data_IF_070646561443
#
_entry.id   IF_070646561443
#
_cell.length_a   1.000
_cell.length_b   1.000
_cell.length_c   1.000
_cell.angle_alpha   90.00
_cell.angle_beta   90.00
_cell.angle_gamma   90.00
#
_symmetry.space_group_name_H-M   'P 1'
#
loop_
_entity.id
_entity.type
_entity.pdbx_description
1 polymer ?
#
# COMPACT_ATOMS: atom_id res chain seq x y z
N UNK A 1 10.44 8.27 -8.01
CA UNK A 1 9.46 6.90 -7.90
C UNK A 1 10.19 5.29 -8.27
N UNK A 2 11.29 5.45 -7.50
CA UNK A 2 11.85 3.86 -7.06
C UNK A 2 11.20 2.70 -6.68
N UNK A 3 9.92 3.22 -6.51
CA UNK A 3 8.43 2.13 -6.35
C UNK A 3 7.68 1.71 -7.25
N UNK A 4 7.96 2.02 -8.33
CA UNK A 4 7.36 1.26 -9.64
C UNK A 4 8.66 0.78 -10.67
N UNK A 5 9.91 1.15 -10.75
CA UNK A 5 10.57 0.48 -10.82
C UNK A 5 10.76 -1.00 -9.88
N UNK A 6 11.06 -1.49 -9.01
CA UNK A 6 11.32 -2.44 -8.25
C UNK A 6 9.98 -3.93 -9.55
N UNK A 7 8.70 -3.29 -9.43
CA UNK A 7 7.61 -3.67 -9.75
C UNK A 7 7.51 -4.51 -10.83
N UNK A 8 8.15 -3.30 -11.67
CA UNK A 8 7.85 -3.65 -13.34
C UNK A 8 9.11 -4.72 -13.83
N UNK A 9 9.37 -5.35 -12.86
CA UNK A 9 10.47 -6.66 -12.92
C UNK A 9 9.66 -7.99 -12.43
N UNK A 10 8.65 -7.43 -11.88
CA UNK A 10 7.45 -8.46 -11.35
C UNK A 10 6.73 -9.15 -12.33
N UNK A 11 7.05 -9.55 -13.53
CA UNK A 11 6.24 -10.17 -14.54
C UNK A 11 4.48 -10.01 -14.58
N UNK A 12 4.10 -10.45 -15.69
CA UNK A 12 2.13 -10.03 -16.35
C UNK A 12 1.27 -9.96 -14.91
N UNK A 13 1.81 -10.68 -13.44
CA UNK A 13 0.70 -11.21 -12.59
C UNK A 13 0.56 -9.65 -11.67
N UNK A 14 1.44 -8.62 -11.80
CA UNK A 14 1.19 -7.17 -11.26
C UNK A 14 0.22 -7.00 -12.33
N UNK A 15 0.09 -6.87 -13.71
CA UNK A 15 -0.78 -6.24 -14.19
C UNK A 15 -1.90 -6.69 -13.98
N UNK A 16 -2.31 -7.60 -13.83
CA UNK A 16 -3.21 -8.54 -13.39
C UNK A 16 -4.36 -8.43 -12.02
N UNK A 17 -3.26 -7.46 -10.74
CA UNK A 17 -3.75 -7.27 -10.05
C UNK A 17 -4.72 -5.54 -9.97
N UNK A 18 -5.86 -6.03 -9.08
CA UNK A 18 -6.42 -4.71 -8.85
C UNK A 18 -5.64 -3.77 -8.31
N UNK A 19 -6.33 -2.33 -8.14
CA UNK A 19 -5.25 -1.17 -7.16
C UNK A 19 -5.64 -1.44 -6.14
N UNK A 20 -6.81 -1.66 -5.79
CA UNK A 20 -6.58 -2.34 -3.62
C UNK A 20 -5.98 -3.41 -3.71
N UNK A 21 -5.56 -5.16 -4.63
CA UNK A 21 -4.45 -5.91 -4.55
C UNK A 21 -3.59 -5.28 -4.57
N UNK A 22 -2.68 -3.74 -5.51
CA UNK A 22 -1.66 -3.68 -4.99
C UNK A 22 -0.91 -3.05 -3.98
N UNK A 23 -2.19 -2.05 -3.41
CA UNK A 23 -1.80 -0.93 -2.25
C UNK A 23 -2.32 -2.06 -1.12
N UNK A 24 -2.54 -2.79 -1.41
CA UNK A 24 -2.55 -3.64 0.17
C UNK A 24 -1.54 -4.25 0.46
N UNK A 25 -0.73 -4.66 -0.48
CA UNK A 25 0.43 -5.50 -1.23
C UNK A 25 1.54 -4.20 -0.36
N UNK A 26 1.42 -2.85 -0.93
CA UNK A 26 2.73 -1.98 -0.48
C UNK A 26 2.15 -1.39 0.67
N UNK A 27 0.83 -1.53 1.32
CA UNK A 27 0.70 -1.61 2.88
C UNK A 27 0.92 -2.44 3.77
N UNK A 28 1.38 -3.63 3.25
CA UNK A 28 1.93 -4.78 4.21
C UNK A 28 3.27 -5.16 4.21
N UNK A 29 4.19 -4.36 3.25
CA UNK A 29 5.32 -4.29 3.05
C UNK A 29 5.99 -2.97 4.38
N UNK A 30 4.95 -1.95 3.97
CA UNK A 30 5.02 -0.42 4.39
C UNK A 30 4.90 -0.63 6.44
N UNK A 31 3.77 -2.17 6.53
CA UNK A 31 3.32 -2.29 7.83
C UNK A 31 4.73 -3.13 8.74
N UNK A 32 5.45 -4.15 7.54
CA UNK A 32 6.20 -4.75 8.39
C UNK A 32 7.98 -3.94 8.28
N UNK A 33 7.78 -3.08 7.63
CA UNK A 33 9.02 -2.07 7.53
C UNK A 33 9.08 -1.38 8.39
N UNK A 34 7.49 -0.73 9.19
CA UNK A 34 7.22 0.05 9.89
C UNK A 34 8.42 1.04 10.84
N UNK A 35 9.08 0.26 11.21
CA UNK A 35 10.34 0.92 12.18
C UNK A 35 10.91 1.87 11.65
N UNK A 36 11.16 1.73 10.24
CA UNK A 36 11.96 2.11 9.04
C UNK A 36 11.56 3.57 8.82
N UNK A 37 10.15 4.05 8.85
CA UNK A 37 9.32 5.42 8.59
C UNK A 37 9.15 6.55 9.53
N UNK A 38 9.56 7.72 9.72
CA UNK A 38 8.76 8.65 9.98
C UNK A 38 7.37 8.40 10.94
N UNK A 39 6.79 8.73 11.02
CA UNK A 39 5.39 8.27 12.34
C UNK A 39 4.39 9.17 11.28
N UNK A 40 5.10 10.66 10.90
CA UNK A 40 3.93 11.08 10.01
C UNK A 40 4.20 10.18 8.41
N UNK A 41 5.21 10.32 8.26
CA UNK A 41 4.86 8.84 6.54
C UNK A 41 4.50 7.69 6.45
N UNK A 42 4.09 7.22 7.91
CA UNK A 42 3.50 6.24 7.98
C UNK A 42 2.01 6.39 8.45
N UNK A 43 1.71 7.35 8.73
CA UNK A 43 -0.09 8.08 8.97
C UNK A 43 0.02 8.43 7.35
N UNK A 44 0.86 9.28 6.56
CA UNK A 44 0.11 9.30 5.23
C UNK A 44 0.12 8.15 4.43
N UNK A 45 0.56 7.15 4.77
CA UNK A 45 0.68 5.66 3.82
C UNK A 45 -0.58 4.65 4.31
N UNK A 46 -0.82 5.27 5.90
CA UNK A 46 -2.51 4.71 6.39
C UNK A 46 -3.82 4.94 5.71
N UNK A 47 -3.17 6.72 5.37
CA UNK A 47 -4.32 7.32 5.19
C UNK A 47 -4.68 7.00 3.41
N UNK A 48 -3.73 7.08 3.06
CA UNK A 48 -3.89 6.59 1.28
C UNK A 48 -4.16 5.31 1.28
N UNK A 49 -4.10 4.38 1.87
CA UNK A 49 -4.68 2.92 1.71
C UNK A 49 -5.97 2.98 2.09
N UNK A 50 -6.52 3.97 3.26
CA UNK A 50 -7.83 4.04 3.85
C UNK A 50 -8.50 4.51 2.61
N UNK A 51 -8.25 5.41 1.81
CA UNK A 51 -8.40 6.28 0.97
C UNK A 51 -8.89 5.44 -0.35
N UNK A 52 -7.88 4.20 -0.60
CA UNK A 52 -8.19 3.39 -1.62
C UNK A 52 -9.40 2.54 -1.01
N UNK A 53 -9.49 1.72 0.02
CA UNK A 53 -10.38 1.55 0.46
C UNK A 53 -11.94 1.58 0.55
N UNK A 54 -12.01 2.70 1.00
CA UNK A 54 -13.31 3.49 0.67
C UNK A 54 -13.93 3.72 -1.06
N UNK A 55 -12.74 3.98 -1.64
CA UNK A 55 -13.34 3.53 -2.92
C UNK A 55 -13.35 2.30 -3.87
N UNK A 56 -13.81 1.23 -2.52
CA UNK A 56 -13.82 0.07 -2.78
C UNK A 56 -14.73 -0.09 -1.55
N UNK A 57 -15.99 0.30 -1.18
CA UNK A 57 -16.87 0.57 -0.11
C UNK A 57 -16.11 -0.90 1.11
N UNK A 58 -14.94 -0.70 1.23
CA UNK A 58 -14.27 -1.55 2.58
C UNK A 58 -13.66 -0.66 4.04
N UNK A 59 -14.19 -0.91 4.84
CA UNK A 59 -13.47 -0.74 6.09
C UNK A 59 -12.20 0.12 6.36
N UNK A 60 -11.93 1.10 6.80
CA UNK A 60 -10.67 1.86 6.75
C UNK A 60 -9.79 0.63 7.86
N UNK A 61 -8.33 0.89 7.87
CA UNK A 61 -7.52 -0.07 8.85
C UNK A 61 -7.19 0.96 9.82
N UNK A 62 -7.46 0.50 11.07
CA UNK A 62 -7.49 1.09 12.14
C UNK A 62 -5.43 0.41 13.06
N UNK A 63 -5.08 1.09 12.98
CA UNK A 63 -3.76 0.56 13.89
C UNK A 63 -3.59 1.09 15.46
N UNK A 64 -3.46 0.01 16.11
CA UNK A 64 -3.13 -0.07 17.58
C UNK A 64 -1.81 0.17 18.21
#
# INVERSE_FOLDING_TARGET
MSHVKHFEQLDEAYHALSVLEKETYVWEQTLANRHRWAKAEFQEALDYINRVREDFDLEPLIIK
#
